data_IF_368772079813
#
_entry.id   IF_368772079813
#
_cell.length_a   1.000
_cell.length_b   1.000
_cell.length_c   1.000
_cell.angle_alpha   90.00
_cell.angle_beta   90.00
_cell.angle_gamma   90.00
#
_symmetry.space_group_name_H-M   'P 1'
#
loop_
_entity.id
_entity.type
_entity.pdbx_description
1 polymer ?
#
# COMPACT_ATOMS: atom_id res chain seq x y z
N UNK A 1 -19.49 41.45 -13.04
CA UNK A 1 -19.96 40.66 -12.45
C UNK A 1 -19.30 39.29 -12.65
N UNK A 2 -17.88 39.02 -12.12
CA UNK A 2 -17.13 37.17 -12.52
C UNK A 2 -18.02 36.43 -10.99
N UNK A 3 -17.95 35.36 -12.01
CA UNK A 3 -18.48 34.49 -11.08
C UNK A 3 -18.16 33.76 -9.58
N UNK A 4 -19.27 33.97 -8.74
CA UNK A 4 -19.08 33.18 -7.43
C UNK A 4 -19.38 31.71 -7.30
N UNK A 5 -18.74 30.93 -6.91
CA UNK A 5 -18.89 29.73 -6.27
C UNK A 5 -18.41 28.87 -7.78
N UNK A 6 -17.26 27.98 -7.90
CA UNK A 6 -17.09 26.84 -8.23
C UNK A 6 -16.65 25.98 -6.64
N UNK A 7 -17.98 25.43 -6.27
CA UNK A 7 -17.82 24.32 -5.58
C UNK A 7 -16.15 23.62 -4.90
N UNK A 8 -16.11 23.79 -3.74
CA UNK A 8 -15.41 22.51 -3.39
C UNK A 8 -15.95 22.67 -1.61
N UNK A 9 -16.91 22.12 -1.33
CA UNK A 9 -17.46 22.06 -0.37
C UNK A 9 -17.56 20.70 -0.03
N UNK A 10 -17.00 19.44 -0.40
CA UNK A 10 -17.06 18.37 -0.01
C UNK A 10 -15.71 17.55 0.18
N UNK A 11 -14.51 17.68 0.27
CA UNK A 11 -13.55 17.62 1.13
C UNK A 11 -13.66 17.21 2.78
N UNK A 12 -14.49 15.98 2.70
CA UNK A 12 -14.65 15.35 4.50
C UNK A 12 -13.44 15.29 5.48
N UNK A 13 -12.62 16.20 5.81
CA UNK A 13 -11.85 15.99 6.64
C UNK A 13 -11.39 15.07 7.39
N UNK A 14 -10.28 14.25 7.05
CA UNK A 14 -9.69 13.19 6.96
C UNK A 14 -9.63 13.18 8.62
N UNK A 15 -9.96 12.66 9.73
CA UNK A 15 -9.96 12.37 10.37
C UNK A 15 -7.95 12.52 10.64
N UNK A 16 -7.62 12.82 12.34
CA UNK A 16 -6.23 12.79 12.59
C UNK A 16 -6.16 12.71 13.75
N UNK A 17 -5.38 11.59 14.09
CA UNK A 17 -4.90 10.70 15.51
C UNK A 17 -4.19 11.87 16.20
N UNK A 18 -3.10 12.55 15.19
CA UNK A 18 -2.20 13.51 15.89
C UNK A 18 -1.65 14.07 14.95
N UNK A 19 -2.03 15.33 14.43
CA UNK A 19 -1.62 16.02 13.51
C UNK A 19 0.07 16.89 13.48
N UNK A 20 0.65 16.98 15.08
CA UNK A 20 1.71 17.08 14.93
C UNK A 20 2.70 16.03 14.48
N UNK A 21 2.65 15.04 14.57
CA UNK A 21 3.08 13.58 14.66
C UNK A 21 2.90 12.91 12.85
N UNK A 22 1.36 13.58 13.01
CA UNK A 22 1.77 13.25 10.61
C UNK A 22 1.87 14.70 10.53
N UNK A 23 2.41 15.36 10.90
CA UNK A 23 3.44 16.42 10.41
C UNK A 23 4.77 15.95 10.05
N UNK A 24 4.97 15.50 11.37
CA UNK A 24 7.03 15.10 11.57
C UNK A 24 7.28 13.88 11.00
N UNK A 25 6.29 13.00 10.84
CA UNK A 25 6.19 11.54 9.95
C UNK A 25 5.89 11.54 8.84
N UNK A 26 5.44 12.72 8.04
CA UNK A 26 4.97 13.50 6.75
C UNK A 26 3.80 12.50 6.55
N UNK A 27 2.65 11.68 7.09
CA UNK A 27 1.65 11.26 6.38
C UNK A 27 0.72 11.30 7.46
N UNK A 28 -0.48 11.26 7.08
CA UNK A 28 -2.23 11.19 8.01
C UNK A 28 -2.44 9.63 7.56
N UNK A 29 -1.79 8.40 8.16
CA UNK A 29 -2.88 7.02 7.69
C UNK A 29 -3.90 7.13 7.51
N UNK A 30 -4.68 7.78 8.12
CA UNK A 30 -6.13 8.08 8.14
C UNK A 30 -6.99 8.23 6.35
N UNK A 31 -6.26 8.82 5.90
CA UNK A 31 -6.18 9.19 4.42
C UNK A 31 -6.42 7.78 3.72
N UNK A 32 -6.16 6.69 3.90
CA UNK A 32 -6.00 5.25 3.39
C UNK A 32 -6.75 4.61 3.89
N UNK A 33 -7.41 4.88 5.88
CA UNK A 33 -7.24 4.02 6.73
C UNK A 33 -9.30 4.35 7.16
N UNK A 34 -9.71 5.30 6.61
CA UNK A 34 -11.08 5.77 6.36
C UNK A 34 -12.27 5.07 5.62
N UNK A 35 -11.40 5.14 4.41
CA UNK A 35 -12.05 4.31 3.15
C UNK A 35 -12.60 2.48 4.32
N UNK A 36 -13.58 2.05 3.57
CA UNK A 36 -14.05 0.83 3.55
C UNK A 36 -12.96 -0.47 2.93
N UNK A 37 -12.44 -1.00 3.41
CA UNK A 37 -11.65 -2.07 2.26
C UNK A 37 -12.66 -3.02 2.13
N UNK A 38 -13.45 -2.82 0.54
CA UNK A 38 -14.72 -3.62 -0.19
C UNK A 38 -13.47 -5.45 -0.33
N UNK A 39 -13.43 -6.06 -0.25
CA UNK A 39 -12.87 -6.63 -0.63
C UNK A 39 -13.03 -7.25 -2.19
N UNK A 40 -12.86 -6.79 -3.01
CA UNK A 40 -13.40 -6.53 -4.58
C UNK A 40 -13.02 -8.39 -4.81
N UNK A 41 -14.50 -8.47 -5.27
CA UNK A 41 -14.59 -9.81 -5.74
C UNK A 41 -14.42 -10.12 -7.22
N UNK A 42 -14.12 -9.17 -7.78
CA UNK A 42 -13.73 -9.07 -9.10
C UNK A 42 -13.56 -8.13 -9.82
N UNK A 43 -12.65 -6.81 -9.12
CA UNK A 43 -11.44 -5.57 -9.67
C UNK A 43 -10.31 -4.90 -8.92
N UNK A 44 -9.80 -5.62 -8.08
CA UNK A 44 -8.86 -5.68 -7.24
C UNK A 44 -8.45 -4.37 -7.12
N UNK A 45 -8.75 -3.19 -6.67
CA UNK A 45 -8.26 -2.24 -6.47
C UNK A 45 -7.90 -1.62 -4.61
N UNK A 46 -9.19 -1.68 -3.77
CA UNK A 46 -9.24 -1.18 -2.81
C UNK A 46 -8.41 -1.52 -1.79
N UNK A 47 -8.44 -2.83 -1.56
CA UNK A 47 -7.73 -3.36 -0.12
C UNK A 47 -5.96 -3.45 -0.87
N UNK A 48 -5.83 -3.62 -1.90
CA UNK A 48 -4.50 -3.63 -2.59
C UNK A 48 -3.77 -2.62 -2.16
N UNK A 49 -4.64 -1.51 -2.45
CA UNK A 49 -3.60 0.02 -2.12
C UNK A 49 -3.43 0.23 -0.91
N UNK A 50 -4.32 -0.48 0.01
CA UNK A 50 -3.52 0.07 1.90
C UNK A 50 -2.42 -0.93 2.06
N UNK A 51 -2.34 -1.72 1.92
CA UNK A 51 -1.24 -3.57 1.67
C UNK A 51 0.10 -2.83 0.81
N UNK A 52 -0.02 -2.07 -0.36
CA UNK A 52 1.15 -1.66 -1.38
C UNK A 52 1.47 -0.44 -0.36
N UNK A 53 0.55 0.06 0.02
CA UNK A 53 1.24 1.71 0.95
C UNK A 53 1.99 1.05 2.15
N UNK A 54 1.51 0.25 2.99
CA UNK A 54 1.96 -0.05 4.08
C UNK A 54 3.68 -1.15 3.68
N UNK A 55 3.46 -2.04 2.43
CA UNK A 55 4.98 -2.55 2.03
C UNK A 55 5.45 -0.98 1.76
N UNK A 56 5.44 0.06 1.55
CA UNK A 56 6.21 1.09 1.32
C UNK A 56 7.05 1.66 2.52
N UNK A 57 6.58 1.70 3.66
CA UNK A 57 7.36 2.38 5.01
C UNK A 57 8.48 2.19 4.86
N UNK A 58 8.95 3.43 5.46
CA UNK A 58 10.50 3.63 5.38
C UNK A 58 11.11 2.64 6.71
N UNK A 59 10.18 3.32 7.87
CA UNK A 59 10.58 3.26 9.20
C UNK A 59 9.76 2.74 10.37
N UNK A 60 10.00 2.28 11.22
CA UNK A 60 9.17 1.42 12.34
C UNK A 60 8.35 2.43 13.15
N UNK A 61 8.59 3.16 13.56
CA UNK A 61 8.26 4.87 13.60
C UNK A 61 7.07 5.02 12.89
N UNK A 62 7.08 5.21 11.79
CA UNK A 62 5.83 5.15 10.98
C UNK A 62 4.89 3.77 10.82
N UNK A 63 5.46 2.77 11.11
CA UNK A 63 4.77 1.57 11.29
C UNK A 63 3.94 1.62 12.37
N UNK A 64 4.61 1.96 13.65
CA UNK A 64 4.22 2.38 15.13
C UNK A 64 2.74 3.56 15.02
N UNK A 65 2.95 3.96 14.17
CA UNK A 65 1.99 5.24 13.72
C UNK A 65 1.04 5.21 13.42
N UNK A 66 0.68 3.87 12.21
CA UNK A 66 -0.33 3.77 11.59
C UNK A 66 -1.01 2.51 12.40
N UNK A 67 -0.40 1.55 12.56
CA UNK A 67 -1.00 0.57 13.82
C UNK A 67 -1.86 1.28 14.73
N UNK A 68 -1.22 2.44 15.48
CA UNK A 68 -1.60 3.46 16.31
C UNK A 68 -3.13 4.22 15.75
N UNK A 69 -3.02 4.78 14.52
CA UNK A 69 -3.90 4.97 14.06
C UNK A 69 -5.19 4.17 13.72
N UNK A 70 -5.02 2.92 12.99
CA UNK A 70 -6.04 1.91 12.65
C UNK A 70 -6.72 1.80 13.96
N UNK A 71 -6.24 1.27 15.16
CA UNK A 71 -7.02 0.76 16.52
C UNK A 71 -7.48 2.32 16.80
N UNK A 72 -7.04 3.50 16.66
CA UNK A 72 -7.71 4.89 17.09
C UNK A 72 -9.12 4.63 16.08
N UNK A 73 -9.33 4.93 14.83
CA UNK A 73 -10.20 4.78 13.83
C UNK A 73 -11.36 3.64 14.56
N UNK A 74 -11.07 1.89 14.62
CA UNK A 74 -11.48 0.96 14.96
C UNK A 74 -12.24 1.46 16.32
N UNK A 75 -11.86 2.09 17.25
CA UNK A 75 -12.37 2.98 18.67
C UNK A 75 -13.69 3.84 18.04
N UNK A 76 -13.25 4.92 16.92
CA UNK A 76 -14.50 5.48 16.96
C UNK A 76 -15.57 5.28 16.11
N UNK A 77 -15.03 4.20 15.55
CA UNK A 77 -16.20 3.45 14.55
C UNK A 77 -16.95 2.48 15.00
N UNK A 78 -16.58 2.13 16.17
CA UNK A 78 -17.31 1.01 17.56
C UNK A 78 -16.96 -0.38 16.19
N UNK A 79 -15.87 -0.76 15.73
CA UNK A 79 -15.15 -2.05 14.98
C UNK A 79 -14.48 -2.11 15.56
N UNK A 80 -13.95 -3.78 15.59
CA UNK A 80 -12.85 -3.93 15.86
C UNK A 80 -11.55 -3.70 14.93
N UNK A 81 -10.11 -3.32 15.14
CA UNK A 81 -9.14 -3.37 13.96
C UNK A 81 -9.29 -4.05 12.56
N UNK A 82 -9.06 -3.93 12.01
CA UNK A 82 -8.87 -5.11 10.63
C UNK A 82 -7.38 -5.54 11.10
N UNK A 83 -7.75 -7.23 10.98
CA UNK A 83 -6.79 -7.97 11.10
C UNK A 83 -5.83 -7.86 10.00
N UNK A 84 -6.05 -8.14 8.82
CA UNK A 84 -5.21 -7.82 7.68
C UNK A 84 -4.54 -6.77 7.50
N UNK A 85 -5.06 -5.40 8.16
CA UNK A 85 -4.04 -4.72 8.13
C UNK A 85 -3.03 -4.74 9.00
N UNK A 86 -3.38 -5.03 10.42
CA UNK A 86 -2.35 -5.36 11.59
C UNK A 86 -1.46 -6.20 11.07
N UNK A 87 -1.63 -7.63 10.56
CA UNK A 87 -1.02 -8.35 9.61
C UNK A 87 0.08 -7.80 8.83
N UNK A 88 -0.56 -6.98 8.02
CA UNK A 88 0.34 -6.27 6.82
C UNK A 88 1.61 -5.22 7.71
N UNK A 89 0.67 -4.52 8.81
CA UNK A 89 1.98 -3.65 9.57
C UNK A 89 3.10 -4.43 10.27
N UNK A 90 2.44 -5.76 10.86
CA UNK A 90 3.04 -6.55 11.44
C UNK A 90 4.49 -7.05 10.53
N UNK A 91 4.21 -8.00 9.34
CA UNK A 91 5.10 -8.47 8.38
C UNK A 91 5.93 -6.94 7.98
N UNK A 92 5.55 -5.78 8.18
CA UNK A 92 6.82 -4.99 7.51
C UNK A 92 7.41 -4.44 8.27
N UNK A 93 7.09 -4.43 10.28
CA UNK A 93 7.97 -4.23 10.84
C UNK A 93 9.23 -5.34 10.98
N UNK A 94 8.67 -6.25 10.74
CA UNK A 94 9.39 -7.39 10.92
C UNK A 94 10.31 -7.38 9.70
N UNK A 95 10.22 -7.06 8.73
CA UNK A 95 11.04 -6.74 7.07
C UNK A 95 12.17 -5.52 7.25
N UNK A 96 11.44 -4.82 8.11
CA UNK A 96 12.33 -3.76 8.67
C UNK A 96 13.51 -3.90 9.85
N UNK A 97 13.27 -5.00 10.84
CA UNK A 97 13.58 -5.16 12.24
C UNK A 97 15.16 -6.14 11.04
N UNK A 98 14.33 -7.05 9.95
CA UNK A 98 15.58 -7.92 9.93
C UNK A 98 16.93 -7.30 8.69
N UNK A 99 16.14 -6.22 7.50
CA UNK A 99 16.57 -5.72 6.82
C UNK A 99 16.92 -3.99 7.11
N UNK A 100 17.06 -3.75 8.07
CA UNK A 100 17.31 -1.86 9.13
C UNK A 100 16.01 -0.93 8.59
N UNK A 101 16.03 -0.03 8.91
CA UNK A 101 14.94 0.87 8.92
C UNK A 101 15.68 1.73 7.88
N UNK A 102 14.90 2.68 6.90
CA UNK A 102 15.43 4.00 6.13
C UNK A 102 14.78 2.76 4.66
N UNK A 103 14.46 3.48 3.59
CA UNK A 103 15.33 3.15 2.42
C UNK A 103 16.55 2.38 2.63
N UNK A 104 16.61 0.89 3.07
CA UNK A 104 18.19 0.44 2.53
C UNK A 104 18.34 -0.14 1.49
N UNK A 105 18.26 0.93 0.58
CA UNK A 105 18.44 1.59 -0.40
C UNK A 105 19.39 2.70 -0.44
N UNK A 106 19.25 4.04 0.42
CA UNK A 106 20.21 5.43 0.71
C UNK A 106 21.17 4.79 0.51
N UNK A 107 22.33 4.20 0.47
CA UNK A 107 23.41 3.69 0.88
C UNK A 107 23.87 3.04 -0.46
N UNK A 108 23.14 2.69 -1.10
CA UNK A 108 22.84 2.40 -2.83
C UNK A 108 23.25 3.54 -4.02
N UNK A 109 23.94 3.37 -4.90
CA UNK A 109 23.71 3.60 -6.25
C UNK A 109 22.65 3.37 -6.65
N UNK A 110 22.00 4.01 -7.62
CA UNK A 110 20.92 3.86 -8.75
C UNK A 110 21.27 2.67 -9.13
N UNK A 111 21.65 1.91 -9.17
CA UNK A 111 22.42 0.59 -10.14
C UNK A 111 22.19 -0.44 -9.40
N UNK A 112 22.75 -0.27 -7.74
CA UNK A 112 22.51 -1.47 -6.94
C UNK A 112 20.72 -1.54 -6.74
N UNK A 113 20.63 -0.73 -6.39
CA UNK A 113 18.84 -0.31 -6.32
C UNK A 113 18.30 -0.88 -7.70
N UNK A 114 18.44 -1.39 -8.52
CA UNK A 114 18.04 -1.71 -9.85
C UNK A 114 18.30 -3.01 -9.96
N UNK A 115 19.50 -3.50 -9.73
CA UNK A 115 20.00 -4.81 -9.68
C UNK A 115 19.38 -5.85 -8.39
N UNK A 116 19.55 -5.32 -7.15
CA UNK A 116 18.26 -5.90 -6.40
C UNK A 116 17.05 -6.26 -6.71
N UNK A 117 16.32 -5.08 -7.11
CA UNK A 117 15.10 -5.16 -7.48
C UNK A 117 15.18 -6.53 -8.45
N UNK A 118 15.80 -6.43 -8.84
CA UNK A 118 15.79 -7.25 -10.62
C UNK A 118 16.37 -8.67 -10.42
N UNK A 119 17.26 -8.81 -9.25
CA UNK A 119 17.44 -10.48 -8.76
C UNK A 119 16.64 -10.96 -8.07
N UNK A 120 15.71 -10.21 -7.56
CA UNK A 120 14.01 -10.21 -6.72
C UNK A 120 13.01 -10.71 -8.00
N UNK A 121 12.63 -9.68 -8.81
CA UNK A 121 12.20 -10.17 -10.49
C UNK A 121 12.75 -10.83 -11.14
N UNK A 122 13.46 -11.70 -11.15
CA UNK A 122 14.45 -12.25 -11.88
C UNK A 122 13.90 -13.79 -11.30
N UNK A 123 13.77 -13.82 -10.37
CA UNK A 123 13.15 -14.93 -9.00
C UNK A 123 11.45 -15.14 -9.64
N UNK A 124 10.64 -14.07 -10.14
CA UNK A 124 9.46 -14.27 -10.85
C UNK A 124 9.08 -13.21 -11.66
N UNK A 125 8.79 -13.42 -12.95
CA UNK A 125 8.14 -12.85 -14.30
C UNK A 125 6.84 -12.65 -14.11
N UNK A 126 6.01 -11.88 -13.95
CA UNK A 126 4.60 -11.97 -14.20
C UNK A 126 4.50 -12.12 -16.16
N UNK A 127 3.95 -13.21 -16.45
CA UNK A 127 3.57 -13.79 -17.60
C UNK A 127 1.78 -13.65 -18.00
N UNK A 128 1.22 -13.32 -19.33
CA UNK A 128 -0.19 -13.53 -19.29
C UNK A 128 0.01 -14.87 -20.03
N UNK A 129 -0.87 -15.75 -19.21
CA UNK A 129 -1.20 -17.16 -19.88
C UNK A 129 -2.53 -17.36 -20.37
N UNK A 130 -3.05 -18.15 -21.07
CA UNK A 130 -4.27 -18.57 -21.53
C UNK A 130 -4.87 -19.58 -20.64
N UNK A 131 -6.05 -20.30 -20.82
CA UNK A 131 -6.79 -21.25 -20.19
C UNK A 131 -5.98 -22.65 -20.51
N UNK A 132 -4.76 -22.71 -21.08
CA UNK A 132 -4.39 -24.00 -21.22
C UNK A 132 -3.12 -24.13 -20.31
N UNK A 133 -2.60 -22.64 -20.13
CA UNK A 133 -1.41 -22.30 -19.32
C UNK A 133 -0.30 -21.93 -20.21
N UNK A 134 -0.43 -21.77 -22.14
CA UNK A 134 0.54 -20.96 -22.59
C UNK A 134 0.51 -19.97 -22.52
N UNK A 135 2.23 -18.81 -22.86
CA UNK A 135 2.30 -17.50 -22.04
C UNK A 135 1.53 -17.32 -23.55
N UNK A 136 0.79 -15.81 -23.59
CA UNK A 136 0.39 -14.98 -24.21
C UNK A 136 0.84 -13.70 -24.38
N UNK A 137 0.88 -12.98 -25.62
CA UNK A 137 1.48 -11.68 -25.86
C UNK A 137 0.74 -10.44 -24.45
N UNK A 138 0.92 -9.54 -24.00
CA UNK A 138 -0.13 -8.79 -23.58
C UNK A 138 -0.37 -7.92 -24.14
N UNK A 139 -0.55 -7.34 -25.68
CA UNK A 139 -1.49 -7.64 -26.52
C UNK A 139 -3.09 -8.18 -27.08
N UNK A 140 -2.72 -9.01 -25.80
CA UNK A 140 -4.13 -10.25 -26.12
C UNK A 140 -4.59 -10.69 -24.55
N UNK A 141 -5.41 -9.88 -23.64
CA UNK A 141 -5.20 -9.35 -22.38
C UNK A 141 -6.52 -10.34 -22.09
N UNK A 142 -7.74 -10.60 -23.64
CA UNK A 142 -8.79 -11.12 -22.99
C UNK A 142 -9.28 -12.53 -22.72
N UNK A 143 -9.37 -13.35 -21.77
CA UNK A 143 -9.42 -14.80 -21.46
C UNK A 143 -7.98 -15.21 -20.89
N UNK A 144 -7.02 -14.41 -20.55
CA UNK A 144 -5.63 -14.26 -20.63
C UNK A 144 -5.62 -14.21 -18.74
N UNK A 145 -5.31 -14.62 -17.93
CA UNK A 145 -4.61 -14.45 -16.54
C UNK A 145 -3.39 -14.69 -16.01
N UNK A 146 -2.91 -13.78 -15.10
CA UNK A 146 -1.50 -13.65 -14.91
C UNK A 146 -1.00 -14.72 -14.06
N UNK A 147 -0.09 -15.13 -14.73
CA UNK A 147 0.79 -16.20 -14.21
C UNK A 147 2.82 -15.82 -13.66
N UNK A 148 3.48 -16.52 -12.87
CA UNK A 148 4.34 -16.09 -12.83
C UNK A 148 5.37 -17.88 -13.42
N UNK A 149 6.28 -16.89 -14.73
CA UNK A 149 7.47 -17.38 -14.96
C UNK A 149 8.29 -17.93 -14.40
N UNK A 150 8.49 -19.21 -14.37
CA UNK A 150 9.56 -19.91 -13.15
C UNK A 150 11.10 -20.06 -14.09
#
# INVERSE_FOLDING_TARGET
MPATGQHNEQATEVPDLNTEESARLGENPARFLVEEIDIDTGAGTSGELIVARIRGIATRELVDYWEGVERWLARQEDREPREDVLDALQERREELEANGEGLSQAGMAPVERREAAAERDAESVAVLVDEDGEEVPWSRQEGAVVGASR
#
